data_IF_504639557604
#
_entry.id   IF_504639557604
#
_cell.length_a   1.000
_cell.length_b   1.000
_cell.length_c   1.000
_cell.angle_alpha   90.00
_cell.angle_beta   90.00
_cell.angle_gamma   90.00
#
_symmetry.space_group_name_H-M   'P 1'
#
loop_
_entity.id
_entity.type
_entity.pdbx_description
1 polymer ?
#
# COMPACT_ATOMS: atom_id res chain seq x y z
N UNK A 1 13.96 -5.85 5.09
CA UNK A 1 15.15 -6.40 5.15
C UNK A 1 16.78 -6.20 5.10
N UNK A 2 16.40 -5.65 3.63
CA UNK A 2 17.68 -5.27 2.91
C UNK A 2 18.22 -3.84 3.50
N UNK A 3 17.27 -3.16 3.50
CA UNK A 3 17.82 -1.77 4.07
C UNK A 3 18.56 -1.93 5.58
N UNK A 4 17.92 -2.87 6.43
CA UNK A 4 18.71 -2.59 7.99
C UNK A 4 20.21 -3.46 7.06
N UNK A 5 20.17 -4.18 6.46
CA UNK A 5 21.96 -4.67 5.92
C UNK A 5 22.57 -3.78 5.76
N UNK A 6 21.66 -2.71 4.84
CA UNK A 6 22.01 -1.48 4.36
C UNK A 6 23.03 -0.18 5.22
N UNK A 7 21.66 -0.29 6.28
CA UNK A 7 22.03 0.80 7.46
C UNK A 7 23.43 0.01 8.36
N UNK A 8 23.50 -1.40 8.57
CA UNK A 8 24.11 -1.85 9.42
C UNK A 8 25.62 -2.13 8.72
N UNK A 9 25.68 -2.55 7.18
CA UNK A 9 26.74 -2.30 6.29
C UNK A 9 27.23 -1.18 6.41
N UNK A 10 26.67 0.42 6.39
CA UNK A 10 27.45 1.67 6.22
C UNK A 10 27.83 1.60 7.46
N UNK A 11 27.69 0.97 9.02
CA UNK A 11 27.92 1.16 10.30
C UNK A 11 29.08 0.77 9.88
N UNK A 12 29.59 -0.77 9.83
CA UNK A 12 30.69 -1.13 9.79
C UNK A 12 31.49 -0.57 9.02
N UNK A 13 31.16 -0.45 7.35
CA UNK A 13 32.07 0.32 6.45
C UNK A 13 32.76 2.04 7.10
N UNK A 14 32.03 2.50 8.08
CA UNK A 14 32.41 3.63 8.70
C UNK A 14 33.31 3.48 9.81
N UNK A 15 33.13 2.68 11.02
CA UNK A 15 33.85 1.81 11.88
C UNK A 15 35.21 1.69 11.05
N UNK A 16 34.76 0.55 10.17
CA UNK A 16 36.30 0.28 9.49
C UNK A 16 37.27 1.65 9.04
N UNK A 17 36.53 2.41 8.10
CA UNK A 17 37.36 3.60 8.00
C UNK A 17 38.13 4.59 9.20
N UNK A 18 37.27 4.54 10.51
CA UNK A 18 37.93 5.34 11.32
C UNK A 18 39.16 4.40 12.12
N UNK A 19 38.53 2.98 12.33
CA UNK A 19 39.99 2.24 12.64
C UNK A 19 41.21 1.89 11.55
N UNK A 20 41.04 2.15 10.37
CA UNK A 20 41.88 2.60 9.85
C UNK A 20 42.87 3.56 9.73
N UNK A 21 42.13 4.81 9.84
CA UNK A 21 42.23 6.22 9.98
C UNK A 21 43.41 6.36 11.39
N UNK A 22 43.29 5.75 12.46
CA UNK A 22 43.61 5.78 13.44
C UNK A 22 44.98 4.84 13.32
N UNK A 23 44.94 4.00 12.53
CA UNK A 23 45.74 2.89 12.49
C UNK A 23 47.19 3.69 11.75
N UNK A 24 46.46 3.72 10.40
CA UNK A 24 47.61 4.46 9.57
C UNK A 24 48.40 5.62 10.58
N UNK A 25 47.43 6.81 11.00
CA UNK A 25 47.98 7.91 11.85
C UNK A 25 48.97 7.21 13.08
N UNK A 26 48.24 6.27 13.45
CA UNK A 26 49.62 5.74 14.87
C UNK A 26 50.95 4.95 13.96
N UNK A 27 50.61 4.50 12.93
CA UNK A 27 51.91 3.76 12.01
C UNK A 27 52.90 4.88 11.96
N UNK A 28 52.25 6.07 11.16
CA UNK A 28 53.10 7.53 10.72
C UNK A 28 53.12 7.80 12.40
N UNK A 29 52.69 8.07 13.34
CA UNK A 29 53.52 9.15 14.03
C UNK A 29 53.86 8.04 15.43
N UNK A 30 54.46 6.95 15.63
CA UNK A 30 55.21 6.52 16.16
C UNK A 30 56.70 6.91 16.02
N UNK A 31 56.66 7.44 14.90
CA UNK A 31 57.61 8.19 14.43
C UNK A 31 58.38 9.39 15.02
N UNK A 32 57.07 10.18 16.27
CA UNK A 32 57.62 11.15 16.55
C UNK A 32 56.20 11.33 17.68
N UNK A 33 57.32 11.42 19.05
CA UNK A 33 56.51 12.12 20.60
C UNK A 33 54.92 11.44 20.92
N UNK A 34 54.57 10.86 21.34
CA UNK A 34 53.05 10.46 21.43
C UNK A 34 52.42 11.74 22.06
N UNK A 35 51.73 12.63 22.04
CA UNK A 35 50.77 13.40 22.58
C UNK A 35 49.56 13.49 22.88
N UNK A 36 49.14 13.70 24.17
CA UNK A 36 47.66 13.20 24.85
C UNK A 36 46.49 13.83 24.30
N UNK A 37 46.92 14.60 23.18
CA UNK A 37 45.48 14.78 22.32
C UNK A 37 44.61 13.88 21.48
N UNK A 38 45.25 12.62 21.24
CA UNK A 38 44.79 11.79 20.38
C UNK A 38 43.54 11.01 21.12
N UNK A 39 43.06 10.80 22.35
CA UNK A 39 41.64 10.66 23.07
C UNK A 39 40.56 11.88 22.74
N UNK A 40 40.67 13.15 22.40
CA UNK A 40 39.80 13.75 22.42
C UNK A 40 39.52 13.93 20.91
N UNK A 41 40.17 13.54 19.87
CA UNK A 41 40.49 12.91 18.64
C UNK A 41 39.30 12.13 18.32
N UNK A 42 39.26 10.72 18.96
CA UNK A 42 38.29 9.96 18.49
C UNK A 42 37.13 10.08 19.37
N UNK A 43 37.02 11.20 19.76
CA UNK A 43 35.07 10.84 20.52
C UNK A 43 34.33 11.61 19.58
N UNK A 44 35.63 13.19 18.63
CA UNK A 44 34.96 14.06 18.03
C UNK A 44 34.46 13.21 16.80
N UNK A 45 34.83 11.91 16.57
CA UNK A 45 34.76 11.38 14.86
C UNK A 45 33.55 10.38 15.72
N UNK A 46 32.86 9.91 16.64
CA UNK A 46 31.63 9.76 16.77
C UNK A 46 30.76 10.27 16.40
N UNK A 47 30.74 11.67 16.91
CA UNK A 47 29.77 12.82 17.31
C UNK A 47 29.77 13.14 15.79
N UNK A 48 30.76 13.10 14.87
CA UNK A 48 30.79 13.46 13.36
C UNK A 48 30.00 12.69 12.50
N UNK A 49 30.35 10.81 13.07
CA UNK A 49 29.65 9.72 12.19
C UNK A 49 28.44 9.98 12.34
N UNK A 50 27.55 10.21 13.72
CA UNK A 50 26.31 10.34 14.29
C UNK A 50 25.45 11.53 13.82
N UNK A 51 26.17 12.65 13.17
CA UNK A 51 25.93 14.11 13.09
C UNK A 51 26.15 14.07 11.24
N UNK A 52 26.81 13.02 10.59
CA UNK A 52 26.69 12.62 8.75
C UNK A 52 25.29 11.88 9.29
N UNK A 53 25.56 10.54 9.38
CA UNK A 53 23.64 10.04 9.58
C UNK A 53 22.79 10.93 10.01
N UNK A 54 23.03 11.75 10.61
CA UNK A 54 21.54 12.18 11.10
C UNK A 54 21.18 13.79 10.36
N UNK A 55 22.36 14.15 9.04
CA UNK A 55 22.43 14.98 8.18
C UNK A 55 22.09 16.30 8.96
N UNK A 56 23.11 16.24 10.04
CA UNK A 56 23.48 17.74 11.19
C UNK A 56 24.29 17.95 10.65
N UNK A 57 24.30 19.40 10.09
CA UNK A 57 25.44 20.46 9.98
C UNK A 57 26.37 20.34 10.79
N UNK A 58 27.68 20.57 10.67
CA UNK A 58 29.11 20.73 11.53
C UNK A 58 29.39 21.85 11.02
N UNK A 59 29.56 23.11 12.10
CA UNK A 59 30.32 24.16 12.01
C UNK A 59 32.20 24.41 12.12
N UNK A 60 32.49 23.06 12.10
CA UNK A 60 34.01 22.76 11.86
C UNK A 60 34.49 21.93 10.65
N UNK A 61 35.30 22.74 10.30
CA UNK A 61 35.83 21.92 8.88
C UNK A 61 36.93 20.95 9.46
N UNK A 62 37.20 20.01 8.72
CA UNK A 62 38.42 19.38 8.54
C UNK A 62 39.81 20.16 8.04
N UNK A 63 40.67 20.42 8.97
CA UNK A 63 41.68 20.93 7.98
C UNK A 63 42.82 20.24 6.98
N UNK A 64 42.83 18.66 7.22
CA UNK A 64 43.68 17.78 6.35
C UNK A 64 42.50 17.33 5.26
N UNK A 65 43.11 17.42 4.12
CA UNK A 65 42.33 16.91 2.61
C UNK A 65 41.91 15.59 3.02
N UNK A 66 42.53 14.66 3.62
CA UNK A 66 42.21 13.23 3.06
C UNK A 66 41.12 12.98 4.46
N UNK A 67 40.90 14.05 5.56
CA UNK A 67 39.44 13.63 6.01
C UNK A 67 38.10 14.20 5.54
N UNK A 68 38.66 15.65 4.64
CA UNK A 68 37.73 16.29 3.47
C UNK A 68 37.10 15.13 3.24
N UNK A 69 37.96 14.43 2.37
CA UNK A 69 37.40 13.26 1.18
C UNK A 69 36.31 12.07 2.65
N UNK A 70 36.86 11.82 3.28
CA UNK A 70 36.23 11.08 4.13
C UNK A 70 34.88 11.59 4.64
N UNK A 71 34.62 13.10 5.09
CA UNK A 71 33.84 13.50 5.47
C UNK A 71 32.88 14.03 4.34
N UNK A 72 33.35 14.11 3.02
CA UNK A 72 32.25 14.61 1.66
C UNK A 72 31.79 13.05 1.51
N UNK A 73 32.46 11.94 1.80
CA UNK A 73 31.78 10.55 0.96
C UNK A 73 30.97 10.41 1.89
N UNK A 74 30.95 10.43 2.99
CA UNK A 74 30.34 10.17 4.41
C UNK A 74 28.95 10.50 4.40
N UNK A 75 28.60 12.28 4.06
CA UNK A 75 27.81 12.90 3.90
C UNK A 75 27.17 12.72 2.46
N UNK A 76 27.40 11.92 1.66
CA UNK A 76 27.03 11.46 0.21
C UNK A 76 26.21 10.30 0.39
N UNK A 77 26.98 9.03 1.07
CA UNK A 77 26.34 7.95 1.65
C UNK A 77 25.09 8.52 2.46
N UNK A 78 25.13 8.90 3.64
CA UNK A 78 24.25 9.27 4.77
C UNK A 78 22.90 10.04 4.05
N UNK A 79 23.24 10.99 3.00
CA UNK A 79 22.41 11.91 2.26
C UNK A 79 21.33 10.58 1.16
N UNK A 80 22.11 9.65 0.58
CA UNK A 80 21.81 8.30 -0.36
C UNK A 80 20.78 7.49 0.42
N UNK A 81 21.35 7.26 1.70
CA UNK A 81 20.80 6.24 2.60
C UNK A 81 19.03 6.96 2.95
N UNK A 82 19.25 8.33 3.39
CA UNK A 82 18.04 9.02 4.00
C UNK A 82 16.70 9.47 2.61
N UNK A 83 17.48 9.17 1.32
CA UNK A 83 16.33 9.31 0.53
C UNK A 83 15.96 8.14 0.01
N UNK A 84 16.48 6.96 0.50
CA UNK A 84 15.83 5.49 -0.25
C UNK A 84 15.53 5.49 0.79
N UNK A 85 15.28 5.58 2.42
CA UNK A 85 14.72 5.30 3.71
C UNK A 85 13.57 6.26 3.19
N UNK A 86 13.41 7.37 3.21
CA UNK A 86 12.48 8.60 2.87
C UNK A 86 11.57 8.08 1.80
N UNK A 87 11.94 7.16 0.61
CA UNK A 87 11.34 7.33 -0.50
C UNK A 87 10.37 5.98 0.07
N UNK A 88 10.68 4.87 0.81
CA UNK A 88 10.33 3.27 1.08
C UNK A 88 9.48 3.77 2.02
N UNK A 89 9.77 4.28 2.95
CA UNK A 89 8.74 4.94 3.97
C UNK A 89 7.32 5.86 3.16
N UNK A 90 7.72 6.45 2.27
CA UNK A 90 6.71 6.89 1.45
C UNK A 90 5.48 6.18 0.70
N UNK A 91 6.36 5.08 0.19
CA UNK A 91 5.94 4.32 -1.17
C UNK A 91 4.97 3.13 -0.12
N UNK A 92 5.33 3.01 1.11
CA UNK A 92 4.63 2.18 2.38
C UNK A 92 3.02 2.70 2.67
N UNK A 93 3.43 4.46 3.34
CA UNK A 93 2.23 4.99 3.92
C UNK A 93 1.37 5.22 1.97
N UNK A 94 2.25 5.51 1.32
CA UNK A 94 1.00 5.86 -0.12
C UNK A 94 0.16 4.34 -0.78
N UNK A 95 0.31 3.16 0.30
CA UNK A 95 -0.71 2.63 -0.40
C UNK A 95 -1.58 2.22 1.20
N UNK A 96 -2.69 2.72 0.15
CA UNK A 96 -4.05 2.50 0.48
C UNK A 96 -4.55 0.98 0.23
N UNK A 97 -4.37 0.78 2.15
CA UNK A 97 -4.98 -0.98 1.96
C UNK A 97 -6.27 -1.20 2.01
N UNK A 98 -7.38 -1.10 1.54
CA UNK A 98 -8.89 -1.35 1.41
C UNK A 98 -9.08 -2.44 2.38
N UNK A 99 -9.89 -2.18 3.43
CA UNK A 99 -10.41 -3.09 4.53
C UNK A 99 -11.02 -4.18 4.56
N UNK A 100 -11.93 -4.27 3.11
CA UNK A 100 -12.41 -5.28 2.42
C UNK A 100 -11.95 -5.87 1.22
N UNK A 101 -11.16 -6.54 1.00
CA UNK A 101 -11.23 -7.19 -0.11
C UNK A 101 -11.83 -8.46 -0.79
N UNK A 102 -12.18 -9.06 0.15
CA UNK A 102 -12.94 -10.68 -0.32
C UNK A 102 -14.21 -10.41 0.72
N UNK A 103 -15.20 -11.52 -0.54
CA UNK A 103 -16.55 -11.35 0.14
C UNK A 103 -16.47 -11.77 1.87
N UNK A 104 -15.20 -12.88 1.96
CA UNK A 104 -15.14 -13.78 3.23
C UNK A 104 -15.02 -12.43 4.47
N UNK A 105 -14.52 -11.23 4.40
CA UNK A 105 -14.04 -9.95 4.69
C UNK A 105 -15.53 -9.07 5.34
N UNK A 106 -16.54 -9.18 3.89
CA UNK A 106 -17.57 -8.60 4.20
C UNK A 106 -18.28 -9.44 5.12
N UNK A 107 -18.84 -10.62 5.50
CA UNK A 107 -18.58 -11.20 6.37
C UNK A 107 -18.13 -11.38 7.82
N UNK A 108 -16.93 -11.23 7.66
CA UNK A 108 -16.33 -11.31 8.89
C UNK A 108 -16.75 -9.43 9.97
N UNK A 109 -16.99 -9.00 9.12
CA UNK A 109 -17.34 -6.78 9.57
C UNK A 109 -18.86 -6.90 9.39
N UNK A 110 -19.57 -7.70 9.51
CA UNK A 110 -21.24 -8.00 9.37
C UNK A 110 -21.77 -7.36 8.44
N UNK A 111 -21.53 -6.99 7.37
CA UNK A 111 -22.11 -6.41 6.59
C UNK A 111 -23.69 -6.90 5.80
N UNK A 112 -24.54 -5.66 5.99
CA UNK A 112 -25.86 -6.62 5.28
C UNK A 112 -25.97 -6.90 4.04
N UNK A 113 -26.12 -7.55 3.24
CA UNK A 113 -25.99 -7.80 2.02
C UNK A 113 -27.04 -8.03 1.68
N UNK A 114 -27.44 -7.46 0.10
CA UNK A 114 -28.69 -7.16 -0.35
C UNK A 114 -28.44 -7.14 -1.44
N UNK A 115 -29.73 -7.59 -2.63
CA UNK A 115 -29.60 -8.01 -4.16
C UNK A 115 -29.76 -6.38 -4.84
N UNK A 116 -29.64 -6.52 -5.93
CA UNK A 116 -30.43 -5.49 -7.05
C UNK A 116 -31.63 -5.94 -7.76
N UNK A 117 -32.70 -5.17 -7.50
CA UNK A 117 -33.84 -5.76 -8.09
C UNK A 117 -33.94 -5.64 -9.55
N UNK A 118 -33.32 -5.38 -10.94
CA UNK A 118 -33.55 -4.97 -12.26
C UNK A 118 -32.74 -6.28 -12.27
N UNK A 119 -31.85 -7.05 -11.57
CA UNK A 119 -31.19 -8.65 -11.74
C UNK A 119 -31.28 -10.01 -11.00
N UNK A 120 -32.67 -10.45 -12.01
CA UNK A 120 -33.25 -11.75 -11.12
C UNK A 120 -31.79 -12.80 -10.52
N UNK A 121 -30.48 -12.65 -11.39
CA UNK A 121 -28.89 -13.36 -10.91
C UNK A 121 -28.87 -13.32 -9.83
N UNK A 122 -28.63 -11.92 -9.41
CA UNK A 122 -28.08 -11.53 -8.07
C UNK A 122 -29.16 -11.65 -6.58
N UNK A 123 -30.54 -11.42 -6.97
CA UNK A 123 -31.83 -11.88 -6.01
C UNK A 123 -31.63 -13.56 -5.88
N UNK A 124 -31.33 -14.54 -6.87
CA UNK A 124 -31.13 -16.08 -6.75
C UNK A 124 -29.66 -15.96 -5.96
N UNK A 125 -29.12 -15.68 -6.21
CA UNK A 125 -27.82 -15.14 -5.36
C UNK A 125 -27.34 -15.40 -4.12
N UNK A 126 -28.44 -14.24 -3.58
CA UNK A 126 -28.29 -14.11 -2.62
C UNK A 126 -29.19 -14.70 -1.49
N UNK A 127 -30.09 -14.93 -2.38
CA UNK A 127 -31.37 -16.64 -1.49
C UNK A 127 -30.82 -17.92 -1.71
N UNK A 128 -29.78 -17.75 -2.50
CA UNK A 128 -28.97 -19.66 -2.34
C UNK A 128 -28.23 -19.07 -0.84
N UNK A 129 -27.41 -17.59 -0.95
CA UNK A 129 -26.40 -17.88 0.35
C UNK A 129 -27.66 -17.52 1.50
N UNK A 130 -28.58 -17.13 1.57
CA UNK A 130 -29.44 -17.30 2.81
C UNK A 130 -29.75 -18.74 2.80
N UNK A 131 -30.24 -19.53 2.01
CA UNK A 131 -30.62 -21.16 1.87
C UNK A 131 -29.26 -21.81 2.84
N UNK A 132 -28.04 -21.76 2.02
CA UNK A 132 -26.76 -22.34 2.80
C UNK A 132 -26.24 -21.69 4.01
N UNK A 133 -26.98 -21.09 4.85
CA UNK A 133 -27.04 -20.49 6.30
C UNK A 133 -25.56 -19.56 6.32
N UNK A 134 -25.35 -19.20 4.89
CA UNK A 134 -23.65 -17.95 4.92
C UNK A 134 -24.24 -16.57 5.48
N UNK A 135 -25.15 -15.91 5.34
CA UNK A 135 -26.20 -14.43 5.64
C UNK A 135 -27.01 -14.95 6.37
N UNK A 136 -27.36 -14.14 7.10
CA UNK A 136 -28.40 -14.45 8.42
C UNK A 136 -30.06 -14.37 7.87
N UNK A 137 -30.75 -15.18 7.99
CA UNK A 137 -32.18 -14.47 7.37
C UNK A 137 -32.58 -13.24 7.63
N UNK A 138 -33.52 -12.63 6.85
CA UNK A 138 -33.57 -11.21 7.33
C UNK A 138 -35.20 -11.61 8.08
N UNK A 139 -35.87 -10.39 9.18
CA UNK A 139 -36.63 -10.26 9.52
C UNK A 139 -38.09 -10.39 8.75
N UNK A 140 -38.85 -11.03 9.15
CA UNK A 140 -40.27 -10.91 8.27
C UNK A 140 -41.16 -9.63 7.81
N UNK A 141 -41.13 -9.93 6.57
CA UNK A 141 -41.43 -8.44 6.23
C UNK A 141 -40.64 -7.23 5.11
N UNK A 142 -39.47 -7.98 5.57
CA UNK A 142 -38.34 -6.92 5.16
C UNK A 142 -37.89 -7.86 3.30
N UNK A 143 -37.69 -7.26 2.61
CA UNK A 143 -36.81 -7.64 1.35
C UNK A 143 -35.59 -7.54 0.85
N UNK A 144 -34.82 -8.51 0.95
CA UNK A 144 -33.18 -7.77 0.58
C UNK A 144 -33.48 -7.55 -0.62
N UNK A 145 -33.95 -7.31 -1.50
CA UNK A 145 -34.28 -6.86 -2.96
C UNK A 145 -34.06 -5.34 -2.79
N UNK A 146 -33.40 -4.87 -3.42
CA UNK A 146 -33.11 -3.28 -3.57
C UNK A 146 -33.24 -2.81 -4.63
N UNK A 147 -33.92 -1.66 -5.19
CA UNK A 147 -33.33 -0.84 -6.59
C UNK A 147 -31.80 0.00 -5.98
N UNK A 148 -30.63 0.24 -7.14
CA UNK A 148 -29.58 0.53 -6.68
C UNK A 148 -29.62 2.23 -6.40
N UNK A 149 -30.40 2.91 -7.34
CA UNK A 149 -30.71 4.06 -7.31
C UNK A 149 -31.34 4.85 -6.60
N UNK A 150 -31.61 4.24 -5.68
CA UNK A 150 -32.16 4.88 -4.17
C UNK A 150 -31.05 4.21 -2.76
N UNK A 151 -30.83 3.12 -3.28
CA UNK A 151 -29.59 2.51 -2.30
C UNK A 151 -28.08 3.04 -2.00
N UNK A 152 -27.64 3.65 -3.06
CA UNK A 152 -26.52 3.96 -3.45
C UNK A 152 -25.90 4.99 -2.41
N UNK A 153 -27.07 5.59 -2.12
CA UNK A 153 -26.28 6.48 -0.79
C UNK A 153 -26.63 6.34 1.10
N UNK A 154 -27.57 4.61 1.04
CA UNK A 154 -27.57 4.50 1.60
C UNK A 154 -26.64 3.33 2.22
N UNK A 155 -25.98 2.65 1.46
CA UNK A 155 -24.44 2.27 0.69
C UNK A 155 -23.33 2.85 1.62
N UNK A 156 -23.21 3.91 1.33
CA UNK A 156 -22.39 5.03 1.98
C UNK A 156 -22.64 5.67 3.13
N UNK A 157 -23.53 5.13 3.79
CA UNK A 157 -23.69 5.43 5.21
C UNK A 157 -23.53 4.61 6.21
N UNK A 158 -24.77 3.53 5.73
CA UNK A 158 -24.27 2.23 6.60
C UNK A 158 -23.50 0.80 6.03
N UNK A 159 -23.24 0.08 7.04
CA UNK A 159 -22.32 -1.21 6.76
C UNK A 159 -23.10 -2.38 6.16
N UNK A 160 -23.75 -1.78 4.95
CA UNK A 160 -24.73 -2.24 3.65
C UNK A 160 -23.41 -2.82 2.34
N UNK A 161 -24.05 -4.06 1.74
CA UNK A 161 -23.15 -4.51 0.29
C UNK A 161 -24.24 -4.40 -0.31
N UNK A 162 -23.95 -4.04 -1.55
CA UNK A 162 -25.19 -4.94 -3.24
C UNK A 162 -24.25 -5.65 -3.85
N UNK A 163 -25.35 -6.91 -4.57
CA UNK A 163 -24.82 -7.54 -5.04
C UNK A 163 -25.47 -7.60 -6.23
N UNK A 164 -24.85 -6.85 -7.31
CA UNK A 164 -24.83 -6.61 -8.74
C UNK A 164 -24.09 -6.65 -9.83
N UNK A 165 -24.51 -6.59 -10.79
CA UNK A 165 -23.55 -6.81 -12.13
C UNK A 165 -22.81 -5.08 -12.26
N UNK A 166 -21.29 -5.01 -12.90
CA UNK A 166 -20.88 -3.94 -13.28
C UNK A 166 -21.80 -2.94 -13.90
N UNK A 167 -22.30 -3.47 -15.02
CA UNK A 167 -23.10 -2.72 -15.93
C UNK A 167 -24.34 -2.97 -15.93
N UNK A 168 -25.19 -3.20 -15.08
CA UNK A 168 -26.52 -2.31 -14.28
C UNK A 168 -25.60 -1.43 -13.50
N UNK A 169 -24.91 -1.45 -12.13
CA UNK A 169 -24.62 -0.35 -11.58
C UNK A 169 -24.43 0.89 -12.09
N UNK A 170 -23.18 0.49 -13.35
CA UNK A 170 -22.71 2.17 -13.62
C UNK A 170 -23.85 2.58 -14.48
N UNK A 171 -24.65 1.84 -15.31
CA UNK A 171 -25.87 2.84 -15.74
C UNK A 171 -26.29 3.25 -14.77
N UNK A 172 -27.41 2.81 -13.92
CA UNK A 172 -27.49 3.56 -12.27
C UNK A 172 -26.81 4.90 -12.21
N UNK A 173 -25.56 4.52 -12.15
CA UNK A 173 -24.53 5.70 -11.26
C UNK A 173 -24.43 6.75 -12.45
N UNK A 174 -24.24 6.27 -13.43
CA UNK A 174 -24.44 7.65 -14.70
C UNK A 174 -25.62 8.48 -14.98
N UNK A 175 -27.07 7.67 -15.11
CA UNK A 175 -28.66 7.94 -14.79
C UNK A 175 -28.33 8.88 -14.23
N UNK A 176 -27.90 8.58 -12.51
CA UNK A 176 -28.43 9.75 -11.49
C UNK A 176 -26.85 11.16 -11.95
N UNK A 177 -25.85 11.00 -12.91
CA UNK A 177 -25.22 11.86 -12.99
C UNK A 177 -23.67 11.82 -11.35
N UNK A 178 -23.28 10.50 -11.40
CA UNK A 178 -21.94 10.29 -10.40
C UNK A 178 -21.00 10.57 -11.05
N UNK A 179 -20.49 10.93 -10.43
CA UNK A 179 -18.69 11.17 -11.50
C UNK A 179 -18.32 9.85 -10.81
N UNK A 180 -17.26 9.37 -12.40
CA UNK A 180 -16.75 8.03 -12.03
C UNK A 180 -16.06 7.66 -10.51
N UNK A 181 -14.95 9.45 -10.49
CA UNK A 181 -13.97 9.16 -9.39
C UNK A 181 -14.51 9.57 -7.83
N UNK A 182 -15.81 9.66 -8.08
CA UNK A 182 -16.80 9.89 -6.64
C UNK A 182 -17.08 8.28 -6.07
N UNK A 183 -17.29 7.71 -7.24
CA UNK A 183 -17.44 6.17 -6.85
C UNK A 183 -16.01 5.37 -6.39
N UNK A 184 -15.10 5.48 -7.29
CA UNK A 184 -13.82 4.88 -6.95
C UNK A 184 -13.31 5.46 -5.82
N UNK A 185 -13.56 6.33 -5.09
CA UNK A 185 -12.92 6.86 -4.09
C UNK A 185 -13.73 6.37 -2.38
N UNK A 186 -15.37 6.53 -3.01
CA UNK A 186 -16.39 6.01 -1.60
C UNK A 186 -16.87 4.06 -1.67
N UNK A 187 -16.86 3.63 -2.86
CA UNK A 187 -16.93 2.47 -2.90
C UNK A 187 -15.78 1.35 -3.25
N UNK A 188 -15.61 0.35 -3.06
CA UNK A 188 -14.76 -0.33 -3.66
C UNK A 188 -15.76 -1.64 -3.84
N UNK A 189 -15.02 -2.12 -5.01
CA UNK A 189 -16.29 -3.60 -5.47
C UNK A 189 -15.62 -4.98 -5.49
N UNK A 190 -16.34 -5.91 -4.55
CA UNK A 190 -15.87 -7.17 -3.99
C UNK A 190 -16.64 -8.23 -5.46
N UNK A 191 -15.29 -8.99 -5.51
CA UNK A 191 -15.51 -9.92 -6.64
C UNK A 191 -16.25 -11.53 -5.79
N UNK A 192 -17.47 -11.61 -6.09
CA UNK A 192 -17.87 -12.77 -5.34
C UNK A 192 -17.63 -14.37 -6.30
N UNK A 193 -17.46 -14.28 -7.72
CA UNK A 193 -17.34 -14.95 -8.26
C UNK A 193 -15.66 -14.53 -9.39
N UNK A 194 -14.79 -15.65 -9.52
CA UNK A 194 -13.78 -14.94 -10.33
C UNK A 194 -14.01 -15.11 -11.63
N UNK A 195 -14.80 -15.97 -12.02
CA UNK A 195 -15.48 -16.09 -13.61
C UNK A 195 -16.80 -14.86 -13.83
N UNK A 196 -16.10 -14.29 -14.69
CA UNK A 196 -17.79 -13.15 -15.41
C UNK A 196 -18.81 -13.87 -15.55
N UNK A 197 -19.93 -13.34 -15.48
CA UNK A 197 -21.18 -14.02 -15.97
C UNK A 197 -21.20 -13.54 -17.11
N UNK A 198 -21.30 -13.98 -18.26
CA UNK A 198 -21.42 -14.08 -19.85
C UNK A 198 -22.67 -13.71 -20.10
N UNK A 199 -23.43 -12.32 -20.35
CA UNK A 199 -24.43 -12.45 -21.01
C UNK A 199 -24.61 -12.83 -21.81
N UNK A 200 -25.93 -13.77 -22.06
CA UNK A 200 -26.07 -14.29 -23.60
C UNK A 200 -27.42 -13.71 -24.08
N UNK A 201 -27.72 -13.70 -25.21
CA UNK A 201 -28.39 -13.54 -26.15
C UNK A 201 -29.40 -14.52 -26.55
N UNK A 202 -31.47 -14.51 -25.89
CA UNK A 202 -31.73 -15.64 -26.28
C UNK A 202 -32.65 -15.32 -27.65
N UNK A 203 -32.77 -16.75 -28.11
CA UNK A 203 -33.35 -16.30 -29.49
C UNK A 203 -34.29 -17.64 -29.67
N UNK A 204 -35.43 -16.99 -30.47
CA UNK A 204 -36.43 -18.16 -30.70
C UNK A 204 -36.02 -19.47 -31.02
N UNK A 205 -36.34 -20.69 -30.52
CA UNK A 205 -35.84 -21.96 -30.82
C UNK A 205 -36.36 -22.38 -32.06
N UNK A 206 -35.72 -22.14 -33.10
CA UNK A 206 -36.10 -23.08 -34.58
C UNK A 206 -35.50 -21.65 -35.69
N UNK A 207 -35.15 -20.33 -34.63
CA UNK A 207 -34.99 -19.03 -35.62
C UNK A 207 -33.52 -19.30 -36.17
N UNK A 208 -33.27 -18.59 -37.27
CA UNK A 208 -32.05 -18.77 -38.40
C UNK A 208 -30.99 -17.64 -37.86
N UNK A 209 -31.68 -16.80 -37.04
CA UNK A 209 -30.86 -15.56 -35.89
C UNK A 209 -30.04 -16.45 -34.74
N UNK A 210 -30.11 -18.10 -34.91
CA UNK A 210 -28.82 -18.48 -33.68
C UNK A 210 -27.80 -18.87 -34.36
N UNK A 211 -27.68 -18.74 -35.52
CA UNK A 211 -26.32 -18.93 -36.39
C UNK A 211 -25.31 -17.31 -36.75
N UNK A 212 -26.32 -16.81 -36.77
CA UNK A 212 -25.65 -15.20 -37.13
C UNK A 212 -25.31 -14.45 -35.37
N UNK A 213 -26.06 -14.72 -34.56
CA UNK A 213 -25.41 -13.90 -33.17
C UNK A 213 -24.16 -15.31 -32.55
N UNK A 214 -23.99 -16.51 -32.85
CA UNK A 214 -22.51 -17.63 -32.37
C UNK A 214 -21.90 -17.39 -33.06
N UNK A 215 -21.56 -16.14 -33.89
CA UNK A 215 -19.83 -15.99 -34.87
C UNK A 215 -19.18 -15.67 -33.84
#
# INVERSE_FOLDING_TARGET
MEIWLAIFGMWVLIIFHIVLFVQVKRRIHDSALQDPSDSAISDEFIFFALGAICQKGFHQSPSSASMQVIFFTGIVAGLLLHVAYSSALVSILSVNVDPVQSFRDLLANEFEIFSDSRVPTATEIVKGLETYGIIKKLDEGKSRNVGIGNTIFKVLKTKMAIVSFSDSFYQVALQRKYQPDFLCQKMSRVLYRRRPAIGSMFVKRGSPLREYFNC
#
